data_IF_059553913240
#
_entry.id   IF_059553913240
#
_cell.length_a   1.000
_cell.length_b   1.000
_cell.length_c   1.000
_cell.angle_alpha   90.00
_cell.angle_beta   90.00
_cell.angle_gamma   90.00
#
_symmetry.space_group_name_H-M   'P 1'
#
loop_
_entity.id
_entity.type
_entity.pdbx_description
1 polymer ?
#
# COMPACT_ATOMS: atom_id res chain seq x y z
N UNK A 1 33.28 61.73 -31.96
CA UNK A 1 33.07 59.97 -31.00
C UNK A 1 32.42 59.00 -32.12
N UNK A 2 32.87 58.55 -32.90
CA UNK A 2 33.61 57.12 -32.91
C UNK A 2 33.20 56.09 -32.25
N UNK A 3 32.10 55.27 -32.79
CA UNK A 3 32.82 54.26 -33.93
C UNK A 3 32.77 53.02 -33.31
N UNK A 4 32.66 51.87 -33.46
CA UNK A 4 32.72 51.28 -34.87
C UNK A 4 32.08 49.57 -34.55
N UNK A 5 30.94 48.96 -35.22
CA UNK A 5 30.14 48.74 -36.44
C UNK A 5 29.89 47.32 -37.05
N UNK A 6 28.60 46.59 -37.00
CA UNK A 6 27.99 46.07 -37.72
C UNK A 6 28.57 44.53 -37.08
N UNK A 7 28.10 43.43 -37.95
CA UNK A 7 26.45 43.57 -38.62
C UNK A 7 26.22 41.62 -38.90
N UNK A 8 24.88 41.37 -38.76
CA UNK A 8 24.37 41.07 -39.81
C UNK A 8 24.47 39.56 -40.89
N UNK A 9 22.96 39.29 -41.12
CA UNK A 9 23.13 38.01 -41.79
C UNK A 9 23.45 36.27 -42.09
N UNK A 10 22.34 35.46 -42.13
CA UNK A 10 21.83 34.32 -42.36
C UNK A 10 22.27 33.93 -43.90
N UNK A 11 22.50 32.36 -44.60
CA UNK A 11 21.79 32.44 -45.40
C UNK A 11 21.77 30.82 -45.15
N UNK A 12 20.42 29.90 -45.23
CA UNK A 12 20.40 29.13 -46.76
C UNK A 12 20.01 27.42 -46.24
N UNK A 13 19.18 27.00 -46.49
CA UNK A 13 19.26 25.31 -46.18
C UNK A 13 19.54 24.60 -48.31
N UNK A 14 20.32 23.79 -48.00
CA UNK A 14 20.26 22.67 -48.96
C UNK A 14 19.89 21.26 -48.24
N UNK A 15 18.86 20.95 -49.32
CA UNK A 15 18.18 19.69 -49.76
C UNK A 15 18.26 18.93 -51.14
N UNK A 16 18.97 17.58 -50.94
CA UNK A 16 18.66 16.85 -52.00
C UNK A 16 18.82 15.44 -51.94
N UNK A 17 18.59 14.23 -52.96
CA UNK A 17 17.05 13.66 -52.51
C UNK A 17 17.54 12.05 -52.78
N UNK A 18 15.98 11.34 -52.72
CA UNK A 18 16.30 9.73 -53.06
C UNK A 18 16.41 9.33 -54.11
N UNK A 19 17.49 7.99 -54.19
CA UNK A 19 17.61 7.28 -55.37
C UNK A 19 17.70 6.14 -54.95
N UNK A 20 16.70 5.29 -56.04
CA UNK A 20 16.35 3.94 -56.55
C UNK A 20 17.36 3.34 -57.56
N UNK A 21 17.97 2.17 -57.86
CA UNK A 21 17.44 1.82 -59.41
C UNK A 21 17.11 0.35 -59.15
N UNK A 22 16.33 0.44 -60.38
CA UNK A 22 16.08 -1.10 -60.60
C UNK A 22 16.60 -1.33 -62.14
N UNK A 23 16.85 -2.59 -61.98
CA UNK A 23 17.78 -3.29 -63.23
C UNK A 23 17.83 -4.52 -63.15
N UNK A 24 17.09 -5.53 -63.88
CA UNK A 24 16.47 -6.89 -64.74
C UNK A 24 17.35 -7.43 -65.56
N UNK A 25 18.47 -8.24 -65.10
CA UNK A 25 19.26 -9.10 -66.37
C UNK A 25 18.98 -10.69 -66.12
N UNK A 26 18.61 -10.91 -67.24
CA UNK A 26 18.78 -12.47 -67.53
C UNK A 26 20.19 -13.19 -68.27
N UNK A 27 20.30 -14.43 -68.30
CA UNK A 27 21.83 -15.15 -68.30
C UNK A 27 21.96 -16.10 -67.61
N UNK A 28 21.26 -17.60 -67.64
CA UNK A 28 20.95 -19.09 -68.50
C UNK A 28 22.59 -19.24 -68.80
N UNK A 29 22.64 -20.11 -67.83
CA UNK A 29 23.26 -21.65 -68.56
C UNK A 29 25.06 -21.84 -69.04
N UNK A 30 25.81 -22.37 -68.63
CA UNK A 30 26.03 -23.77 -69.38
C UNK A 30 27.20 -24.35 -68.12
N UNK A 31 26.75 -25.68 -67.49
CA UNK A 31 28.25 -26.78 -67.87
C UNK A 31 28.85 -27.22 -67.39
N UNK A 32 30.21 -27.74 -67.12
CA UNK A 32 29.65 -29.66 -66.55
C UNK A 32 31.24 -30.08 -66.08
N UNK A 33 31.18 -31.34 -65.16
CA UNK A 33 32.11 -32.35 -65.33
C UNK A 33 32.45 -32.49 -63.43
N UNK A 34 32.16 -33.55 -63.46
CA UNK A 34 32.79 -34.90 -62.45
C UNK A 34 34.05 -34.82 -61.61
N UNK A 35 34.52 -34.89 -61.24
CA UNK A 35 34.29 -36.77 -60.90
C UNK A 35 33.80 -37.19 -59.21
N UNK A 36 33.91 -38.16 -58.62
CA UNK A 36 33.52 -38.70 -57.50
C UNK A 36 34.51 -38.77 -56.41
N UNK A 37 34.27 -39.06 -55.25
CA UNK A 37 34.93 -38.87 -53.94
C UNK A 37 34.24 -39.08 -52.41
N UNK A 38 33.67 -40.55 -51.89
CA UNK A 38 33.74 -40.70 -50.95
C UNK A 38 34.43 -39.88 -49.41
N UNK A 39 34.04 -39.32 -48.65
CA UNK A 39 34.22 -39.50 -47.26
C UNK A 39 32.96 -38.41 -46.00
N UNK A 40 32.37 -39.30 -45.50
CA UNK A 40 31.70 -38.48 -44.30
C UNK A 40 32.42 -38.00 -43.70
N UNK A 41 33.22 -36.57 -43.08
CA UNK A 41 33.28 -35.52 -42.64
C UNK A 41 32.06 -34.95 -41.78
N UNK A 42 32.28 -35.58 -40.11
CA UNK A 42 31.33 -35.13 -38.97
C UNK A 42 31.17 -33.09 -39.40
N UNK A 43 30.14 -32.66 -39.28
CA UNK A 43 29.79 -31.64 -38.78
C UNK A 43 30.33 -31.04 -37.52
N UNK A 44 30.98 -29.44 -37.67
CA UNK A 44 31.34 -28.98 -36.29
C UNK A 44 30.37 -29.05 -35.01
N UNK A 45 30.69 -28.95 -34.07
CA UNK A 45 29.58 -29.15 -33.08
C UNK A 45 28.71 -27.91 -32.84
N UNK A 46 27.30 -27.88 -32.84
CA UNK A 46 26.42 -26.85 -32.33
C UNK A 46 26.92 -25.88 -31.74
N UNK A 47 26.98 -24.50 -31.61
CA UNK A 47 27.30 -23.07 -30.86
C UNK A 47 26.57 -23.37 -29.82
N UNK A 48 27.41 -23.32 -28.72
CA UNK A 48 26.28 -23.44 -27.40
C UNK A 48 25.68 -22.00 -27.81
N UNK A 49 24.44 -22.48 -27.21
CA UNK A 49 23.50 -21.35 -26.98
C UNK A 49 23.50 -19.80 -26.27
N UNK A 50 24.12 -18.72 -26.72
CA UNK A 50 24.00 -17.92 -25.84
C UNK A 50 24.13 -17.82 -24.68
N UNK A 51 23.50 -17.10 -23.68
CA UNK A 51 23.21 -16.74 -21.98
C UNK A 51 22.19 -15.96 -22.43
N UNK A 52 20.63 -16.87 -22.32
CA UNK A 52 19.48 -15.85 -22.20
C UNK A 52 19.69 -14.47 -21.33
N UNK A 53 19.75 -13.57 -22.20
CA UNK A 53 19.91 -12.52 -21.43
C UNK A 53 19.02 -12.19 -20.10
N UNK A 54 19.49 -12.37 -18.81
CA UNK A 54 18.54 -12.40 -17.48
C UNK A 54 17.25 -11.28 -18.02
N UNK A 55 15.86 -11.04 -17.79
CA UNK A 55 14.93 -10.25 -18.32
C UNK A 55 15.59 -8.96 -16.76
N UNK A 56 15.66 -8.03 -17.40
CA UNK A 56 16.45 -6.92 -16.56
C UNK A 56 15.45 -6.71 -15.11
N UNK A 57 16.33 -7.30 -13.97
CA UNK A 57 15.50 -7.51 -12.54
C UNK A 57 14.67 -5.81 -12.50
N UNK A 58 13.27 -5.63 -12.08
CA UNK A 58 12.92 -4.51 -12.24
C UNK A 58 13.05 -3.67 -10.96
N UNK A 59 13.78 -2.84 -11.43
CA UNK A 59 14.11 -1.85 -10.27
C UNK A 59 13.13 -2.01 -9.26
N UNK A 60 13.70 -2.47 -8.26
CA UNK A 60 12.98 -2.18 -6.55
C UNK A 60 12.91 -0.61 -6.20
N UNK A 61 10.98 0.00 -6.36
CA UNK A 61 10.90 1.29 -5.34
C UNK A 61 11.55 1.42 -4.35
N UNK A 62 12.35 1.95 -3.95
CA UNK A 62 12.80 2.35 -2.10
C UNK A 62 12.15 2.85 -1.96
N UNK A 63 11.74 4.14 -2.15
CA UNK A 63 10.86 4.80 -1.43
C UNK A 63 9.31 3.98 -1.20
N UNK A 64 8.75 3.33 -1.79
CA UNK A 64 7.28 2.33 -1.31
C UNK A 64 8.13 1.87 -0.57
N UNK A 65 8.85 0.97 -0.53
CA UNK A 65 9.39 0.33 0.77
C UNK A 65 9.68 0.98 1.89
N UNK A 66 10.56 2.53 1.78
CA UNK A 66 11.19 3.12 2.74
C UNK A 66 9.73 3.48 3.36
N UNK A 67 8.60 4.22 2.96
CA UNK A 67 7.94 4.77 3.11
C UNK A 67 6.82 3.92 4.25
N UNK A 68 7.04 2.28 3.54
CA UNK A 68 6.32 0.88 4.31
C UNK A 68 6.97 0.53 5.42
N UNK A 69 8.59 1.54 5.74
CA UNK A 69 9.35 1.16 6.85
C UNK A 69 8.91 1.91 7.97
N UNK A 70 8.74 3.38 7.21
CA UNK A 70 8.35 4.61 8.37
C UNK A 70 7.05 3.92 8.89
N UNK A 71 5.99 3.95 8.12
CA UNK A 71 4.68 3.06 8.50
C UNK A 71 4.98 2.20 9.88
N UNK A 72 5.87 0.88 9.50
CA UNK A 72 5.98 0.50 10.81
C UNK A 72 6.27 0.74 11.70
N UNK A 73 7.50 1.80 11.83
CA UNK A 73 8.15 2.26 12.81
C UNK A 73 7.07 3.38 13.76
N UNK A 74 6.14 4.11 12.94
CA UNK A 74 5.24 4.94 13.46
C UNK A 74 3.84 4.29 14.25
N UNK A 75 3.71 3.14 13.53
CA UNK A 75 2.91 1.79 14.35
C UNK A 75 3.39 1.56 15.60
N UNK A 76 4.74 1.03 15.67
CA UNK A 76 5.13 0.63 17.21
C UNK A 76 5.59 1.77 17.96
N UNK A 77 5.95 3.18 17.81
CA UNK A 77 5.19 3.72 18.47
C UNK A 77 4.08 4.57 18.91
N UNK A 78 3.01 4.53 17.96
CA UNK A 78 1.43 4.21 18.64
C UNK A 78 0.88 3.03 19.81
N UNK A 79 1.89 2.15 19.56
CA UNK A 79 1.45 0.89 20.66
C UNK A 79 1.97 0.98 21.82
N UNK A 80 3.16 1.56 21.87
CA UNK A 80 4.38 1.45 23.38
C UNK A 80 4.86 2.76 23.77
N UNK A 81 4.62 3.63 23.07
CA UNK A 81 4.34 5.20 23.93
C UNK A 81 2.29 5.53 24.39
N UNK A 82 2.75 5.66 25.87
CA UNK A 82 1.37 6.41 26.18
C UNK A 82 0.66 7.42 25.40
N UNK A 83 -0.50 7.72 25.30
CA UNK A 83 -1.71 8.34 24.42
C UNK A 83 -1.38 9.66 24.59
N UNK A 84 -1.17 10.05 26.25
CA UNK A 84 -1.31 10.99 26.84
C UNK A 84 0.02 11.59 27.70
N UNK A 85 0.55 12.48 27.63
CA UNK A 85 1.56 13.09 28.63
C UNK A 85 1.18 12.93 30.20
N UNK A 86 1.81 13.55 30.77
CA UNK A 86 1.46 13.40 32.20
C UNK A 86 0.94 14.81 33.23
N UNK A 87 1.10 15.85 32.06
CA UNK A 87 0.68 17.05 32.49
C UNK A 87 -0.81 16.68 31.33
N UNK A 88 -1.41 16.05 31.10
CA UNK A 88 -2.67 15.48 30.52
C UNK A 88 -2.79 15.72 28.78
N UNK A 89 -1.82 16.37 28.04
CA UNK A 89 -1.78 16.92 26.92
C UNK A 89 -1.43 15.39 25.97
N UNK A 90 -1.89 15.37 24.63
CA UNK A 90 -1.50 14.65 23.59
C UNK A 90 0.04 14.12 23.45
N UNK A 91 0.50 13.09 23.57
CA UNK A 91 1.81 12.46 23.32
C UNK A 91 2.19 13.11 22.08
N UNK A 92 3.54 13.67 21.49
CA UNK A 92 3.87 13.71 20.17
C UNK A 92 3.95 13.01 19.00
N UNK A 93 3.89 11.62 19.79
CA UNK A 93 4.28 10.24 18.74
C UNK A 93 2.85 10.26 18.60
N UNK A 94 1.86 10.23 19.23
CA UNK A 94 0.52 9.56 18.50
C UNK A 94 0.03 11.14 17.75
N UNK A 95 0.37 12.35 18.28
CA UNK A 95 0.03 13.97 17.47
C UNK A 95 0.53 13.14 16.16
N UNK A 96 1.88 13.13 15.69
CA UNK A 96 2.37 12.49 14.25
C UNK A 96 2.10 11.42 13.88
N UNK A 97 1.68 10.11 14.59
CA UNK A 97 1.84 8.76 13.83
C UNK A 97 0.14 7.78 13.70
N UNK A 98 -0.76 8.73 14.96
CA UNK A 98 -1.85 7.96 15.34
C UNK A 98 -2.69 8.30 14.24
N UNK A 99 -3.55 7.12 13.53
CA UNK A 99 -3.84 7.03 12.32
C UNK A 99 -3.62 7.26 10.85
N UNK A 100 -2.52 8.06 10.91
CA UNK A 100 -1.72 8.40 9.84
C UNK A 100 -0.44 7.27 9.61
N UNK A 101 -0.20 6.21 10.87
CA UNK A 101 0.88 5.14 10.73
C UNK A 101 0.05 4.22 9.85
N UNK A 102 -1.42 4.03 10.22
CA UNK A 102 -2.04 2.77 9.63
C UNK A 102 -2.45 3.23 8.20
N UNK A 103 -3.04 4.07 7.85
CA UNK A 103 -3.42 4.53 6.92
C UNK A 103 -2.81 4.20 5.78
N UNK A 104 -1.60 5.11 6.43
CA UNK A 104 -0.24 4.74 4.67
C UNK A 104 0.07 3.05 4.67
N UNK A 105 0.07 2.36 6.04
CA UNK A 105 0.02 1.16 5.30
C UNK A 105 -0.90 0.89 4.51
N UNK A 106 -2.16 0.77 4.62
CA UNK A 106 -3.23 0.84 3.58
C UNK A 106 -3.14 1.45 2.06
N UNK A 107 -2.99 2.71 2.09
CA UNK A 107 -2.61 3.21 0.62
C UNK A 107 -1.57 2.17 0.06
N UNK A 108 0.16 2.29 0.83
CA UNK A 108 0.81 1.35 0.30
C UNK A 108 0.42 -0.16 0.30
N UNK A 109 -0.70 -0.79 0.70
CA UNK A 109 -0.91 -2.47 0.47
C UNK A 109 -1.81 -1.99 -0.60
N UNK A 110 -2.68 -0.95 -1.08
CA UNK A 110 -3.15 -1.03 -2.32
C UNK A 110 -1.91 -0.57 -3.53
N UNK A 111 -1.20 0.33 -3.13
CA UNK A 111 0.37 0.44 -4.14
C UNK A 111 1.00 -1.10 -4.51
N UNK A 112 1.43 -1.64 -3.35
CA UNK A 112 2.13 -2.97 -3.76
C UNK A 112 1.30 -4.18 -4.27
N UNK A 113 -0.42 -4.23 -3.89
CA UNK A 113 -1.11 -4.98 -4.96
C UNK A 113 -1.31 -4.71 -6.37
N UNK A 114 -1.74 -3.21 -7.12
CA UNK A 114 -1.28 -3.13 -8.03
C UNK A 114 0.10 -3.09 -8.67
N UNK A 115 0.97 -2.89 -7.74
CA UNK A 115 2.77 -3.12 -8.75
C UNK A 115 2.82 -4.55 -9.13
N UNK A 116 2.17 -5.46 -7.83
CA UNK A 116 2.27 -7.01 -8.11
C UNK A 116 1.80 -7.41 -9.46
N UNK A 117 0.32 -6.69 -9.62
CA UNK A 117 -0.63 -6.97 -10.76
C UNK A 117 -0.85 -6.25 -12.07
N UNK A 118 0.58 -5.86 -12.52
CA UNK A 118 0.50 -5.40 -13.80
C UNK A 118 0.98 -3.87 -13.98
N UNK A 119 1.02 -3.53 -12.86
CA UNK A 119 1.57 -1.34 -12.69
C UNK A 119 0.42 -1.12 -13.51
N UNK A 120 0.88 -0.30 -14.54
CA UNK A 120 0.20 0.88 -15.62
C UNK A 120 -0.56 -0.17 -16.63
N UNK A 121 -0.25 -1.35 -16.48
CA UNK A 121 -1.50 -2.27 -17.69
C UNK A 121 -1.56 -3.69 -16.67
N UNK A 122 -3.30 -3.45 -16.84
CA UNK A 122 -3.60 -4.47 -15.89
C UNK A 122 -3.79 -5.34 -16.57
N UNK A 123 -3.61 -6.56 -16.31
CA UNK A 123 -4.30 -8.12 -16.61
C UNK A 123 -5.28 -8.54 -16.86
N UNK A 124 -5.41 -8.95 -17.73
CA UNK A 124 -7.13 -9.63 -18.71
C UNK A 124 -7.15 -11.10 -18.72
N UNK A 125 -8.33 -11.43 -18.48
CA UNK A 125 -8.57 -12.82 -19.24
C UNK A 125 -8.03 -13.87 -18.08
N UNK A 126 -7.41 -14.50 -18.41
CA UNK A 126 -6.71 -15.65 -17.76
C UNK A 126 -5.33 -15.04 -16.90
N UNK A 127 -5.05 -14.00 -17.27
CA UNK A 127 -3.89 -13.34 -16.38
C UNK A 127 -4.61 -12.72 -15.26
N UNK A 128 -5.91 -12.44 -15.56
CA UNK A 128 -6.78 -11.47 -14.18
C UNK A 128 -7.11 -12.73 -13.32
N UNK A 129 -7.48 -13.89 -13.78
CA UNK A 129 -7.83 -15.12 -13.15
C UNK A 129 -6.42 -15.54 -12.21
N UNK A 130 -5.79 -15.71 -12.53
CA UNK A 130 -4.25 -15.76 -11.97
C UNK A 130 -3.92 -15.25 -10.79
N UNK A 131 -3.81 -13.56 -11.40
CA UNK A 131 -3.81 -12.40 -10.44
C UNK A 131 -4.47 -12.54 -9.17
N UNK A 132 -5.50 -12.83 -9.34
CA UNK A 132 -6.25 -12.84 -8.30
C UNK A 132 -6.46 -14.07 -7.44
N UNK A 133 -6.32 -15.35 -8.22
CA UNK A 133 -5.93 -16.28 -6.93
C UNK A 133 -4.25 -15.95 -5.98
N UNK A 134 -3.51 -15.20 -7.20
CA UNK A 134 -2.09 -15.40 -6.43
C UNK A 134 -2.57 -14.07 -5.31
N UNK A 135 -3.71 -13.04 -5.09
CA UNK A 135 -4.17 -12.31 -3.91
C UNK A 135 -4.90 -12.59 -3.52
N UNK A 136 -5.75 -13.51 -3.31
CA UNK A 136 -6.33 -14.22 -2.05
C UNK A 136 -5.34 -15.01 -1.66
N UNK A 137 -4.39 -16.08 -2.06
CA UNK A 137 -3.78 -16.97 -1.62
C UNK A 137 -2.67 -15.95 -0.22
N UNK A 138 -1.96 -14.84 -0.88
CA UNK A 138 -1.53 -13.50 -0.02
C UNK A 138 -2.32 -13.19 1.03
N UNK A 139 -3.71 -12.88 0.69
CA UNK A 139 -4.86 -13.16 2.06
C UNK A 139 -4.92 -13.79 3.20
N UNK A 140 -5.06 -15.26 2.53
CA UNK A 140 -4.76 -15.95 3.08
C UNK A 140 -3.58 -16.50 4.01
N UNK A 141 -2.37 -16.20 3.85
CA UNK A 141 -1.72 -16.38 4.43
C UNK A 141 -1.24 -15.16 5.46
N UNK A 142 -1.50 -14.03 5.16
CA UNK A 142 -1.66 -12.51 5.90
C UNK A 142 -2.98 -13.02 6.68
N UNK A 143 -4.01 -13.75 6.65
CA UNK A 143 -5.09 -13.53 7.82
C UNK A 143 -4.34 -14.77 8.93
N UNK A 144 -3.97 -16.10 8.64
CA UNK A 144 -3.33 -17.12 8.91
C UNK A 144 -2.85 -16.54 9.75
N UNK A 145 -1.37 -15.61 10.22
CA UNK A 145 -0.45 -15.29 10.55
C UNK A 145 -0.93 -13.86 11.30
N UNK A 146 -2.35 -13.33 10.99
CA UNK A 146 -2.81 -12.85 11.72
C UNK A 146 -3.66 -12.81 13.05
N UNK A 147 -4.28 -14.11 12.53
CA UNK A 147 -4.90 -15.62 14.15
C UNK A 147 -4.13 -15.52 14.62
N UNK A 148 -2.95 -16.26 14.16
CA UNK A 148 -1.98 -16.66 15.13
C UNK A 148 -1.49 -15.82 15.96
N UNK A 149 -1.14 -14.21 15.35
CA UNK A 149 -0.48 -13.53 16.40
C UNK A 149 -1.96 -12.78 16.72
N UNK A 150 -2.96 -12.99 16.86
CA UNK A 150 -4.21 -12.30 17.60
C UNK A 150 -4.46 -13.28 19.03
N UNK A 151 -3.38 -14.40 19.08
CA UNK A 151 -2.86 -15.52 20.24
C UNK A 151 -2.44 -14.49 21.41
N UNK A 152 -1.58 -13.48 20.80
CA UNK A 152 -0.37 -12.57 21.81
C UNK A 152 -1.16 -12.14 22.24
N UNK A 153 -0.86 -12.22 23.88
CA UNK A 153 -1.64 -11.28 25.08
C UNK A 153 -0.78 -10.16 24.56
N UNK A 154 -1.93 -8.80 24.48
CA UNK A 154 -1.21 -7.61 24.40
C UNK A 154 -2.40 -6.30 24.42
N UNK A 155 -2.21 -5.32 24.23
CA UNK A 155 -3.04 -4.09 24.25
C UNK A 155 -3.11 -3.68 22.26
N UNK A 156 -2.69 -4.03 21.08
CA UNK A 156 -2.79 -3.75 20.10
C UNK A 156 -3.77 -4.39 19.58
N UNK A 157 -4.66 -3.66 18.85
CA UNK A 157 -5.11 -3.83 17.63
C UNK A 157 -5.19 -4.74 16.71
N UNK A 158 -4.81 -5.99 16.67
CA UNK A 158 -4.08 -6.26 15.34
C UNK A 158 -4.37 -6.25 14.28
N UNK A 159 -4.21 -5.48 13.00
CA UNK A 159 -4.53 -4.83 11.45
C UNK A 159 -4.58 -6.51 10.79
N UNK A 160 -3.72 -7.02 10.99
CA UNK A 160 -3.37 -8.31 9.53
C UNK A 160 -5.14 -9.10 9.40
N UNK A 161 -6.13 -9.25 9.89
CA UNK A 161 -6.81 -10.30 9.54
C UNK A 161 -8.08 -8.90 8.91
N UNK A 162 -8.03 -8.05 9.34
CA UNK A 162 -8.43 -6.48 8.47
C UNK A 162 -7.53 -6.43 6.77
N UNK A 163 -6.67 -6.75 7.01
CA UNK A 163 -5.73 -6.95 6.11
C UNK A 163 -5.85 -7.74 5.07
N UNK A 164 -5.94 -9.22 5.31
CA UNK A 164 -6.58 -10.43 4.89
C UNK A 164 -7.48 -10.18 3.90
N UNK A 165 -9.08 -9.80 4.86
CA UNK A 165 -9.86 -9.15 4.15
C UNK A 165 -9.92 -8.35 2.97
N UNK A 166 -8.88 -7.16 3.16
CA UNK A 166 -8.90 -5.61 2.27
C UNK A 166 -8.09 -6.49 0.72
N UNK A 167 -7.27 -8.02 1.48
CA UNK A 167 -6.72 -8.17 0.22
C UNK A 167 -7.92 -8.49 -0.69
N UNK A 168 -8.60 -9.26 -0.34
CA UNK A 168 -9.61 -10.31 -0.78
C UNK A 168 -10.26 -9.20 -1.79
N UNK A 169 -10.88 -7.98 -1.29
CA UNK A 169 -11.46 -7.08 -1.64
C UNK A 169 -11.10 -6.87 -3.26
N UNK A 170 -9.80 -6.21 -2.90
CA UNK A 170 -8.64 -5.68 -3.17
C UNK A 170 -8.65 -6.67 -4.89
N UNK A 171 -8.89 -8.13 -4.87
CA UNK A 171 -8.60 -8.76 -5.99
C UNK A 171 -9.86 -8.34 -6.83
N UNK A 172 -11.14 -8.58 -6.41
CA UNK A 172 -12.40 -7.41 -7.61
C UNK A 172 -11.77 -6.60 -8.44
N UNK A 173 -10.81 -5.28 -7.38
CA UNK A 173 -10.60 -4.49 -8.55
C UNK A 173 -9.13 -4.31 -9.46
N UNK A 174 -8.25 -5.75 -9.10
CA UNK A 174 -7.30 -5.39 -9.62
C UNK A 174 -7.32 -5.44 -11.23
N UNK A 175 -8.47 -6.06 -12.11
CA UNK A 175 -8.20 -5.43 -13.38
C UNK A 175 -8.70 -3.80 -13.95
N UNK A 176 -9.12 -3.31 -12.93
CA UNK A 176 -9.65 -1.75 -13.00
C UNK A 176 -8.16 -1.21 -13.30
N UNK A 177 -8.54 -0.26 -14.48
CA UNK A 177 -7.65 1.40 -14.97
C UNK A 177 -7.28 2.30 -13.80
N UNK A 178 -6.37 2.98 -13.79
CA UNK A 178 -6.00 4.27 -12.70
C UNK A 178 -7.21 4.59 -12.58
N UNK A 179 -8.27 5.53 -13.57
CA UNK A 179 -9.36 6.63 -13.33
C UNK A 179 -10.34 5.67 -12.90
N UNK A 180 -10.56 4.03 -13.08
CA UNK A 180 -11.61 3.67 -12.36
C UNK A 180 -11.25 3.25 -10.67
N UNK A 181 -10.41 3.38 -10.60
CA UNK A 181 -9.48 3.12 -9.03
C UNK A 181 -9.39 4.16 -8.97
N UNK A 182 -9.52 5.84 -9.18
CA UNK A 182 -9.50 6.59 -8.53
C UNK A 182 -10.58 7.19 -8.28
N UNK A 183 -11.45 7.15 -9.24
CA UNK A 183 -13.21 7.90 -9.37
C UNK A 183 -13.83 6.71 -8.30
N UNK A 184 -13.30 5.55 -8.02
CA UNK A 184 -14.05 4.86 -6.64
C UNK A 184 -13.49 4.81 -5.88
N UNK A 185 -12.06 5.58 -5.81
CA UNK A 185 -11.73 5.20 -4.22
C UNK A 185 -11.38 6.76 -4.10
N UNK A 186 -11.59 7.66 -4.81
CA UNK A 186 -12.42 9.00 -4.52
C UNK A 186 -13.45 9.40 -3.42
N UNK A 187 -14.29 8.76 -4.33
CA UNK A 187 -15.66 8.30 -3.97
C UNK A 187 -16.09 7.71 -2.63
N UNK A 188 -15.78 6.35 -2.43
CA UNK A 188 -15.21 5.49 -1.74
C UNK A 188 -15.04 6.33 -0.27
N UNK A 189 -14.21 7.16 -0.13
CA UNK A 189 -13.33 7.78 0.97
C UNK A 189 -14.78 8.91 1.35
N UNK A 190 -15.56 9.10 1.00
CA UNK A 190 -16.69 9.92 1.40
C UNK A 190 -17.97 9.08 1.35
N UNK A 191 -18.35 8.24 0.41
CA UNK A 191 -19.65 7.53 0.62
C UNK A 191 -19.60 6.37 1.43
N UNK A 192 -17.81 5.31 1.95
CA UNK A 192 -18.28 4.06 2.75
C UNK A 192 -18.67 4.66 3.64
N UNK A 193 -18.05 5.83 4.93
CA UNK A 193 -18.55 6.24 5.57
C UNK A 193 -20.21 6.01 6.15
N UNK A 194 -20.47 7.13 4.96
CA UNK A 194 -22.10 6.82 4.82
C UNK A 194 -22.87 5.54 4.71
N UNK A 195 -22.69 4.79 4.18
CA UNK A 195 -23.24 3.39 4.21
C UNK A 195 -22.65 2.78 6.00
N UNK A 196 -21.61 2.49 5.96
CA UNK A 196 -21.28 1.96 7.40
C UNK A 196 -22.48 3.16 8.33
N UNK A 197 -22.15 4.02 8.66
CA UNK A 197 -23.47 4.64 9.21
C UNK A 197 -24.97 3.96 9.33
N UNK A 198 -25.40 3.65 8.28
CA UNK A 198 -26.11 3.16 7.34
C UNK A 198 -26.51 1.53 7.85
N UNK A 199 -25.30 0.75 7.63
CA UNK A 199 -25.43 -0.18 8.22
C UNK A 199 -25.35 -0.82 9.56
N UNK A 200 -24.05 -0.31 10.55
CA UNK A 200 -23.78 -0.59 11.60
C UNK A 200 -25.39 -0.82 13.15
N UNK A 201 -26.30 -0.29 12.42
CA UNK A 201 -27.35 -0.70 13.32
C UNK A 201 -27.98 -1.48 13.58
N UNK A 202 -28.18 -2.13 12.44
CA UNK A 202 -28.36 -3.43 11.68
C UNK A 202 -27.58 -4.73 12.26
N UNK A 203 -26.50 -4.53 12.46
CA UNK A 203 -25.52 -5.43 12.87
C UNK A 203 -24.66 -5.85 14.44
N UNK A 204 -24.82 -4.10 14.89
CA UNK A 204 -24.63 -3.99 16.19
C UNK A 204 -25.58 -3.52 17.08
N UNK A 205 -27.06 -3.68 16.64
CA UNK A 205 -28.43 -2.83 17.52
C UNK A 205 -27.83 -1.31 17.40
N UNK A 206 -28.73 -0.88 18.79
CA UNK A 206 -29.20 0.73 18.66
C UNK A 206 -28.00 1.19 18.90
N UNK A 207 -27.77 2.46 18.71
CA UNK A 207 -26.03 2.99 19.05
C UNK A 207 -24.97 2.75 18.20
N UNK A 208 -24.98 1.64 17.84
CA UNK A 208 -24.09 1.23 17.28
C UNK A 208 -22.78 0.90 17.65
N UNK A 209 -22.93 -0.17 18.51
CA UNK A 209 -21.15 -0.51 19.00
C UNK A 209 -20.20 -0.88 18.47
N UNK A 210 -19.30 -0.63 18.93
CA UNK A 210 -18.32 -1.10 17.94
C UNK A 210 -17.16 -2.43 18.85
N UNK A 211 -16.81 -3.03 18.08
CA UNK A 211 -15.91 -4.52 18.42
C UNK A 211 -14.43 -3.85 18.46
N UNK A 212 -13.80 -4.18 19.59
CA UNK A 212 -12.60 -3.94 20.23
C UNK A 212 -11.84 -5.50 19.93
N UNK A 213 -11.82 -6.54 19.85
CA UNK A 213 -11.78 -7.80 20.15
C UNK A 213 -10.64 -8.12 18.56
N UNK A 214 -9.12 -9.04 18.92
CA UNK A 214 -8.49 -8.91 18.47
C UNK A 214 -8.97 -10.36 17.75
N UNK A 215 -9.33 -10.31 16.23
CA UNK A 215 -9.14 -11.75 15.56
C UNK A 215 -7.85 -12.75 16.03
N UNK A 216 -8.62 -13.72 16.36
CA UNK A 216 -8.23 -15.28 17.10
C UNK A 216 -8.42 -16.19 16.13
N UNK A 217 -7.80 -17.86 16.51
CA UNK A 217 -8.32 -18.88 15.66
C UNK A 217 -9.78 -19.19 16.25
N UNK A 218 -10.06 -18.63 17.54
CA UNK A 218 -11.70 -19.09 17.81
C UNK A 218 -12.52 -18.65 17.43
N UNK A 219 -11.79 -17.35 16.88
CA UNK A 219 -12.75 -16.21 16.30
C UNK A 219 -13.64 -16.82 14.96
N UNK A 220 -13.19 -18.24 14.86
CA UNK A 220 -13.46 -18.56 13.60
C UNK A 220 -14.87 -19.49 13.50
N UNK A 221 -15.08 -19.96 15.10
CA UNK A 221 -16.16 -20.52 15.52
C UNK A 221 -17.60 -19.41 15.49
N UNK A 222 -17.01 -18.13 15.25
CA UNK A 222 -18.44 -17.27 15.46
C UNK A 222 -17.58 -16.57 13.56
N UNK A 223 -18.41 -17.18 12.44
CA UNK A 223 -17.69 -16.40 11.55
C UNK A 223 -19.00 -14.91 10.81
N UNK A 224 -20.22 -15.12 11.43
CA UNK A 224 -20.93 -13.84 11.24
C UNK A 224 -20.51 -12.80 11.96
N UNK A 225 -20.02 -12.82 13.58
CA UNK A 225 -19.63 -11.73 14.36
C UNK A 225 -18.34 -11.53 14.22
N UNK A 226 -16.91 -12.58 13.31
CA UNK A 226 -16.15 -11.86 12.89
C UNK A 226 -15.91 -11.38 11.34
N UNK A 227 -16.83 -12.04 10.73
CA UNK A 227 -17.50 -10.62 9.60
C UNK A 227 -17.86 -9.24 10.01
N UNK A 228 -19.03 -8.97 10.90
CA UNK A 228 -19.48 -8.14 10.67
C UNK A 228 -18.54 -7.43 11.76
N UNK A 229 -17.87 -7.74 12.41
CA UNK A 229 -16.48 -6.71 13.13
C UNK A 229 -15.14 -6.33 12.25
N UNK A 230 -14.64 -7.50 11.10
CA UNK A 230 -14.16 -7.20 10.13
C UNK A 230 -14.71 -6.42 9.27
N UNK A 231 -16.11 -6.39 8.70
CA UNK A 231 -16.50 -5.30 7.72
C UNK A 231 -16.98 -4.26 8.07
N UNK A 232 -17.40 -4.16 9.66
CA UNK A 232 -18.06 -2.46 10.03
C UNK A 232 -17.99 -2.27 11.34
N UNK A 233 -17.81 -3.32 12.03
CA UNK A 233 -17.99 -2.92 13.74
C UNK A 233 -16.60 -2.88 14.83
N UNK A 234 -15.37 -2.87 13.93
CA UNK A 234 -14.60 -3.39 14.47
C UNK A 234 -13.56 -1.97 14.22
N UNK A 235 -12.45 -1.96 15.12
CA UNK A 235 -11.69 -0.74 14.82
C UNK A 235 -11.14 -0.38 13.54
N UNK A 236 -11.01 -1.15 12.27
CA UNK A 236 -10.69 -0.96 11.09
C UNK A 236 -11.47 -1.55 10.01
N UNK A 237 -12.24 -0.85 9.73
CA UNK A 237 -13.57 -1.51 9.33
C UNK A 237 -13.37 -1.69 8.12
N UNK A 238 -13.19 -2.67 7.20
CA UNK A 238 -12.85 -3.19 5.23
C UNK A 238 -13.80 -2.58 4.65
N UNK A 239 -14.92 -2.16 5.50
CA UNK A 239 -16.20 -1.13 4.45
C UNK A 239 -15.46 0.32 4.02
N UNK A 240 -15.28 0.71 5.16
CA UNK A 240 -14.51 2.13 4.75
C UNK A 240 -13.25 1.89 4.51
N UNK A 241 -12.25 1.83 5.02
CA UNK A 241 -11.13 1.20 4.66
C UNK A 241 -10.77 0.69 3.09
N UNK A 242 -11.70 -0.08 2.64
CA UNK A 242 -11.33 -0.20 0.88
C UNK A 242 -11.33 1.05 0.40
N UNK A 243 -11.10 2.53 0.60
CA UNK A 243 -10.81 3.82 0.17
C UNK A 243 -9.52 4.03 0.04
N UNK A 244 -8.91 3.86 1.09
CA UNK A 244 -7.63 3.56 1.25
C UNK A 244 -6.63 2.63 0.14
N UNK A 245 -7.39 1.76 -0.17
CA UNK A 245 -6.45 0.34 -0.51
C UNK A 245 -6.94 0.72 -2.18
N UNK A 246 -8.04 1.66 -2.31
CA UNK A 246 -8.32 1.64 -3.96
C UNK A 246 -7.56 3.02 -4.60
N UNK A 247 -7.41 3.97 -3.55
CA UNK A 247 -6.58 5.08 -3.87
C UNK A 247 -5.26 4.83 -3.76
N UNK A 248 -4.81 3.97 -3.11
CA UNK A 248 -3.15 2.99 -3.45
C UNK A 248 -3.56 2.44 -4.54
N UNK A 249 -4.12 1.63 -5.10
CA UNK A 249 -4.06 1.04 -6.29
C UNK A 249 -3.88 1.68 -7.07
N UNK A 250 -4.70 2.94 -7.07
CA UNK A 250 -4.81 4.10 -8.50
C UNK A 250 -3.57 4.31 -8.22
N UNK A 251 -2.35 4.48 -7.40
CA UNK A 251 -1.62 5.15 -7.60
C UNK A 251 -0.45 3.98 -8.00
N UNK A 252 -0.60 3.09 -7.60
CA UNK A 252 0.32 1.95 -7.87
C UNK A 252 0.46 1.73 -9.72
N UNK A 253 -1.05 1.79 -10.34
CA UNK A 253 -0.92 2.07 -11.52
C UNK A 253 -0.83 3.24 -12.16
N UNK A 254 0.01 4.24 -11.91
CA UNK A 254 1.15 5.52 -12.41
C UNK A 254 2.35 4.97 -12.50
N UNK A 255 3.34 5.65 -13.76
CA UNK A 255 4.52 5.68 -13.38
C UNK A 255 5.63 6.10 -12.09
N UNK A 256 5.28 5.93 -11.13
CA UNK A 256 6.03 6.34 -10.26
C UNK A 256 7.77 6.62 -10.28
N UNK A 257 8.37 6.13 -10.97
CA UNK A 257 9.32 6.08 -11.54
C UNK A 257 9.69 7.63 -11.76
N UNK A 258 8.64 8.72 -12.32
CA UNK A 258 8.58 9.71 -12.55
C UNK A 258 8.42 11.00 -11.40
N UNK A 259 9.60 11.87 -11.52
CA UNK A 259 9.71 12.56 -10.37
C UNK A 259 8.52 13.64 -10.69
N UNK A 260 7.77 13.64 -11.69
CA UNK A 260 6.80 15.18 -11.74
C UNK A 260 5.25 13.96 -11.04
N UNK A 261 5.48 12.85 -11.03
CA UNK A 261 4.27 11.75 -10.21
C UNK A 261 4.93 11.96 -8.58
N UNK A 262 5.92 11.62 -8.63
CA UNK A 262 6.13 11.95 -7.18
C UNK A 262 6.03 13.45 -6.40
N UNK A 263 5.84 14.56 -7.29
CA UNK A 263 5.95 15.76 -6.76
C UNK A 263 4.56 15.91 -6.80
N UNK A 264 4.09 15.56 -7.84
CA UNK A 264 1.98 16.10 -7.73
C UNK A 264 1.47 14.95 -6.33
N UNK A 265 2.23 13.78 -5.94
CA UNK A 265 1.76 13.39 -5.20
C UNK A 265 1.87 13.50 -3.66
N UNK A 266 3.49 14.25 -3.46
CA UNK A 266 3.88 15.67 -2.43
C UNK A 266 2.91 16.06 -2.27
N UNK A 267 3.08 16.73 -3.24
CA UNK A 267 1.97 18.64 -3.06
C UNK A 267 0.46 17.78 -2.75
N UNK A 268 -0.60 17.40 -3.79
CA UNK A 268 -2.15 17.19 -3.59
C UNK A 268 -2.11 16.30 -2.30
N UNK A 269 -1.07 15.15 -1.73
CA UNK A 269 -1.16 14.55 -0.33
C UNK A 269 -1.14 15.52 0.44
N UNK A 270 -0.43 16.16 0.55
CA UNK A 270 -0.14 17.56 1.65
C UNK A 270 -1.18 18.72 1.43
N UNK A 271 -1.56 19.02 0.84
CA UNK A 271 -2.78 20.06 0.62
C UNK A 271 -4.22 19.27 1.33
N UNK A 272 -4.13 17.88 1.00
CA UNK A 272 -5.18 17.23 1.06
C UNK A 272 -5.34 17.13 2.95
N UNK A 273 -4.09 16.84 3.01
CA UNK A 273 -3.01 16.14 4.50
C UNK A 273 -3.92 17.64 5.41
N UNK A 274 -3.76 18.93 4.95
CA UNK A 274 -3.94 19.85 6.07
C UNK A 274 -5.79 20.84 5.65
N UNK A 275 -5.82 20.35 4.30
CA UNK A 275 -7.36 20.89 4.04
C UNK A 275 -8.73 20.06 4.97
N UNK A 276 -8.15 19.00 4.96
CA UNK A 276 -9.09 18.20 5.47
C UNK A 276 -9.49 18.28 7.03
N UNK A 277 -8.42 18.04 7.86
CA UNK A 277 -8.35 18.80 9.33
C UNK A 277 -9.13 20.11 9.56
N UNK A 278 -8.75 21.12 8.89
CA UNK A 278 -9.07 22.22 8.87
C UNK A 278 -10.54 22.36 7.94
N UNK A 279 -11.15 21.50 7.25
CA UNK A 279 -12.43 21.65 7.32
C UNK A 279 -13.41 21.02 8.46
N UNK A 280 -13.07 19.91 8.81
CA UNK A 280 -13.44 19.30 9.79
C UNK A 280 -13.24 20.17 11.08
N UNK A 281 -12.22 21.10 11.80
CA UNK A 281 -12.69 21.67 13.12
C UNK A 281 -13.48 23.02 12.44
N UNK A 282 -13.46 23.37 10.90
CA UNK A 282 -14.61 24.24 10.68
C UNK A 282 -15.61 24.13 11.00
N UNK A 283 -16.39 22.82 10.56
CA UNK A 283 -17.44 21.50 10.85
C UNK A 283 -17.60 21.74 12.50
N UNK A 284 -17.14 21.21 12.99
CA UNK A 284 -17.20 21.02 14.56
C UNK A 284 -17.11 22.46 15.29
N UNK A 285 -16.55 23.34 14.82
CA UNK A 285 -16.17 24.33 15.77
C UNK A 285 -17.85 25.40 15.14
N UNK A 286 -17.07 26.31 14.19
CA UNK A 286 -17.57 27.36 13.58
C UNK A 286 -19.20 26.87 13.14
N UNK A 287 -19.49 25.48 12.01
CA UNK A 287 -20.88 24.81 11.98
C UNK A 287 -21.66 24.75 13.57
N UNK A 288 -21.30 24.20 14.58
CA UNK A 288 -21.40 24.13 15.71
C UNK A 288 -21.71 22.67 15.48
N UNK A 289 -21.06 22.14 15.05
CA UNK A 289 -21.03 19.93 14.93
C UNK A 289 -20.38 19.40 16.67
N UNK A 290 -19.81 20.34 16.91
CA UNK A 290 -19.20 19.93 18.61
C UNK A 290 -20.49 19.70 19.79
N UNK A 291 -21.56 20.98 19.52
CA UNK A 291 -22.43 21.35 20.32
C UNK A 291 -23.41 20.04 19.72
N UNK A 292 -23.14 19.54 18.79
CA UNK A 292 -24.55 18.40 18.06
C UNK A 292 -23.93 16.39 18.25
N UNK A 293 -22.70 16.72 18.89
CA UNK A 293 -21.90 15.65 19.50
C UNK A 293 -22.12 15.29 20.87
N UNK A 294 -22.03 16.61 21.84
CA UNK A 294 -22.55 16.95 23.31
C UNK A 294 -23.57 15.64 23.49
N UNK A 295 -22.80 15.01 24.88
CA UNK A 295 -24.08 13.91 25.27
C UNK A 295 -24.87 12.45 23.91
N UNK A 296 -24.26 12.97 23.07
CA UNK A 296 -23.85 11.51 21.56
C UNK A 296 -23.47 10.58 21.96
N UNK A 297 -22.45 9.95 22.71
CA UNK A 297 -21.47 9.03 22.74
C UNK A 297 -22.28 7.84 23.69
N UNK A 298 -22.70 7.27 23.39
CA UNK A 298 -23.21 5.83 24.12
C UNK A 298 -22.55 5.46 24.79
N UNK A 299 -22.89 5.02 26.32
CA UNK A 299 -22.19 5.14 27.16
C UNK A 299 -20.81 3.26 27.01
N UNK A 300 -21.77 2.17 26.36
CA UNK A 300 -20.93 1.71 25.09
C UNK A 300 -19.74 1.53 24.73
N UNK A 301 -19.36 2.78 24.54
CA UNK A 301 -17.96 3.44 24.10
C UNK A 301 -17.38 3.74 24.61
N UNK A 302 -17.23 3.91 26.53
CA UNK A 302 -16.09 3.97 27.30
C UNK A 302 -15.85 5.41 27.29
N UNK A 303 -16.01 6.49 26.11
CA UNK A 303 -15.69 7.98 25.77
C UNK A 303 -16.17 8.92 27.59
N UNK A 304 -15.70 8.79 28.35
CA UNK A 304 -15.59 9.82 29.03
C UNK A 304 -15.74 11.61 29.18
N UNK A 305 -14.49 11.68 28.14
CA UNK A 305 -13.97 12.91 28.03
C UNK A 305 -14.11 13.04 26.50
N UNK A 306 -15.28 13.51 25.62
CA UNK A 306 -15.34 13.69 24.03
C UNK A 306 -14.65 14.74 23.94
N UNK A 307 -13.51 15.87 24.67
CA UNK A 307 -12.47 16.72 23.64
C UNK A 307 -11.16 15.60 23.61
N UNK A 308 -11.14 14.80 24.69
CA UNK A 308 -9.62 14.26 24.71
C UNK A 308 -10.08 12.73 23.90
N UNK A 309 -11.07 12.30 23.79
CA UNK A 309 -11.04 11.21 22.68
C UNK A 309 -11.26 11.67 20.90
N UNK A 310 -11.88 12.78 21.17
CA UNK A 310 -11.57 13.80 19.51
C UNK A 310 -10.46 13.87 19.21
N UNK A 311 -9.23 14.27 20.50
CA UNK A 311 -7.97 14.85 19.88
C UNK A 311 -7.17 13.38 19.92
N UNK A 312 -7.12 12.11 20.46
CA UNK A 312 -6.53 10.65 20.96
C UNK A 312 -6.88 9.84 19.56
N UNK A 313 -8.36 9.00 20.00
CA UNK A 313 -8.66 8.12 19.50
C UNK A 313 -10.17 7.52 19.53
N UNK A 314 -10.57 7.22 18.25
CA UNK A 314 -11.90 6.54 18.21
C UNK A 314 -11.72 5.42 17.40
N UNK A 315 -12.99 4.11 17.56
CA UNK A 315 -12.65 3.25 16.84
C UNK A 315 -13.00 3.39 15.35
N UNK A 316 -12.87 2.71 14.03
CA UNK A 316 -13.46 3.38 13.02
C UNK A 316 -14.67 2.96 12.88
N UNK A 317 -15.49 2.81 13.48
CA UNK A 317 -17.28 1.84 14.36
C UNK A 317 -18.32 3.57 14.50
N UNK A 318 -17.38 4.42 14.55
CA UNK A 318 -17.98 5.90 14.84
C UNK A 318 -19.49 5.85 14.92
N UNK A 319 -20.35 6.60 16.33
CA UNK A 319 -21.15 6.59 16.90
C UNK A 319 -22.47 6.21 16.06
N UNK A 320 -23.88 5.90 15.95
CA UNK A 320 -24.85 6.17 14.96
C UNK A 320 -25.85 7.15 15.45
N UNK A 321 -25.58 7.07 16.68
CA UNK A 321 -26.63 8.38 17.49
C UNK A 321 -26.73 9.64 16.64
N UNK A 322 -25.56 10.61 16.36
CA UNK A 322 -25.64 11.78 15.46
C UNK A 322 -24.90 11.70 14.23
N UNK A 323 -25.61 12.51 12.96
CA UNK A 323 -25.15 12.93 11.86
C UNK A 323 -23.44 13.68 12.05
N UNK A 324 -23.48 14.07 12.92
CA UNK A 324 -22.16 15.00 13.29
C UNK A 324 -20.90 14.29 13.59
N UNK A 325 -21.46 12.70 13.70
CA UNK A 325 -20.23 11.89 13.96
C UNK A 325 -19.41 12.07 12.50
N UNK A 326 -19.60 11.89 11.49
CA UNK A 326 -18.91 12.01 9.99
C UNK A 326 -18.00 13.35 9.88
N UNK A 327 -18.45 14.08 10.75
CA UNK A 327 -17.79 15.42 10.82
C UNK A 327 -16.42 15.59 10.93
N UNK A 328 -15.87 14.37 12.20
CA UNK A 328 -14.64 14.27 13.27
C UNK A 328 -13.50 13.76 11.93
N UNK A 329 -12.71 14.62 13.02
CA UNK A 329 -10.86 13.84 12.09
C UNK A 329 -10.10 13.66 13.01
N UNK A 330 -11.02 12.60 13.74
CA UNK A 330 -10.22 11.76 15.24
C UNK A 330 -9.35 10.50 14.78
N UNK A 331 -7.81 10.31 15.05
CA UNK A 331 -7.51 9.02 14.54
C UNK A 331 -7.75 7.52 14.65
N UNK A 332 -8.64 7.09 13.26
CA UNK A 332 -8.81 5.54 13.64
C UNK A 332 -10.21 5.80 13.31
N UNK A 333 -11.15 7.08 13.53
CA UNK A 333 -12.00 7.78 13.67
C UNK A 333 -12.83 6.66 12.11
N UNK A 334 -12.50 6.36 10.60
CA UNK A 334 -12.72 6.18 9.73
C UNK A 334 -14.19 6.99 8.89
N UNK A 335 -14.20 8.13 9.38
CA UNK A 335 -15.00 9.19 9.12
C UNK A 335 -14.41 9.67 7.38
N UNK A 336 -15.27 10.46 7.09
CA UNK A 336 -15.06 11.14 5.74
C UNK A 336 -13.70 11.93 5.55
N UNK A 337 -13.45 12.85 6.68
CA UNK A 337 -12.40 13.83 7.18
C UNK A 337 -11.04 13.09 7.71
N UNK A 338 -11.10 11.95 8.48
CA UNK A 338 -10.14 11.34 8.98
C UNK A 338 -9.38 10.67 7.52
N UNK A 339 -10.36 9.88 6.67
CA UNK A 339 -9.89 9.07 5.72
C UNK A 339 -9.44 10.04 4.42
N UNK A 340 -10.14 10.96 4.67
CA UNK A 340 -9.18 12.16 3.10
C UNK A 340 -7.65 12.47 4.14
N UNK A 341 -8.01 13.00 4.91
CA UNK A 341 -6.88 13.42 5.81
C UNK A 341 -5.43 12.74 5.68
N UNK A 342 -6.02 11.86 6.26
CA UNK A 342 -4.56 10.46 6.35
C UNK A 342 -4.11 9.86 5.23
N UNK A 343 -5.34 9.99 3.90
CA UNK A 343 -4.94 9.54 3.14
C UNK A 343 -4.28 10.52 2.28
N UNK A 344 -4.39 11.73 2.44
CA UNK A 344 -3.32 12.73 2.39
C UNK A 344 -1.96 12.70 2.65
N UNK A 345 -2.14 12.74 3.85
CA UNK A 345 -1.19 12.32 4.67
C UNK A 345 0.22 10.83 4.03
N UNK A 346 -0.79 10.11 3.33
CA UNK A 346 0.02 8.95 3.34
C UNK A 346 0.37 9.34 1.64
N UNK A 347 -0.28 9.53 1.12
CA UNK A 347 0.32 10.75 -0.62
C UNK A 347 1.72 11.20 -0.31
N UNK A 348 1.34 11.80 0.86
CA UNK A 348 3.08 12.65 0.79
C UNK A 348 3.65 12.16 1.36
N UNK A 349 3.95 11.56 2.06
CA UNK A 349 4.47 10.71 2.61
C UNK A 349 5.96 9.40 1.95
N UNK A 350 4.31 9.33 0.83
CA UNK A 350 5.17 8.06 -0.21
C UNK A 350 5.86 9.12 -1.50
N UNK A 351 5.01 10.56 -1.63
CA UNK A 351 5.65 11.17 -2.70
C UNK A 351 6.98 11.68 -2.15
N UNK A 352 7.30 11.99 -1.31
CA UNK A 352 8.10 12.56 -0.69
C UNK A 352 9.32 11.07 -0.46
N UNK A 353 9.31 9.91 0.07
CA UNK A 353 9.67 8.99 -0.09
C UNK A 353 10.67 8.54 -1.48
N UNK A 354 9.74 8.80 -2.40
CA UNK A 354 10.00 8.58 -4.14
C UNK A 354 10.61 9.80 -4.01
N UNK A 355 10.76 10.81 -4.00
CA UNK A 355 11.90 12.09 -4.20
C UNK A 355 12.82 12.06 -3.45
N UNK A 356 13.32 11.90 -2.58
CA UNK A 356 14.28 10.97 -1.37
C UNK A 356 15.37 10.11 -2.32
N UNK A 357 14.41 8.93 -2.42
CA UNK A 357 14.90 7.76 -2.57
C UNK A 357 15.40 7.93 -4.04
N UNK A 358 15.35 8.53 -4.61
CA UNK A 358 16.05 8.94 -6.23
C UNK A 358 16.81 10.01 -6.07
N UNK A 359 17.23 10.67 -5.06
CA UNK A 359 18.68 12.07 -4.91
C UNK A 359 19.32 11.00 -4.35
N UNK A 360 18.66 10.88 -3.11
CA UNK A 360 20.01 10.23 -2.04
C UNK A 360 19.23 8.78 -1.75
N UNK A 361 19.47 7.54 -2.50
CA UNK A 361 18.79 5.95 -1.74
C UNK A 361 18.95 5.42 -0.64
N UNK A 362 20.58 5.67 -0.54
CA UNK A 362 21.33 5.01 0.85
C UNK A 362 20.33 6.20 2.26
N UNK A 363 19.89 6.89 2.38
CA UNK A 363 19.45 7.77 3.31
C UNK A 363 18.22 6.58 3.70
N UNK A 364 17.62 6.30 2.29
CA UNK A 364 16.08 5.68 2.94
C UNK A 364 16.79 3.65 3.42
N UNK A 365 17.86 3.64 3.22
CA UNK A 365 18.63 1.98 2.87
C UNK A 365 18.21 1.67 4.38
N UNK A 366 17.91 1.75 5.77
CA UNK A 366 18.12 1.52 6.21
C UNK A 366 15.69 1.15 6.55
N UNK A 367 15.27 2.03 6.66
CA UNK A 367 13.99 2.01 6.22
C UNK A 367 13.27 0.96 5.08
N UNK A 368 14.18 1.03 3.95
CA UNK A 368 13.51 0.04 3.16
C UNK A 368 13.80 -1.32 2.80
N UNK A 369 14.77 -1.34 3.89
CA UNK A 369 15.08 -2.83 4.88
C UNK A 369 13.97 -3.19 5.35
N UNK A 370 13.58 -2.72 6.47
CA UNK A 370 12.40 -2.68 7.25
C UNK A 370 11.27 -2.91 6.43
N UNK A 371 11.04 -2.05 5.78
CA UNK A 371 9.87 -1.62 5.05
C UNK A 371 9.39 -3.06 3.65
N UNK A 372 10.77 -3.86 3.32
CA UNK A 372 10.79 -5.04 2.51
C UNK A 372 10.63 -6.30 3.54
N UNK A 373 9.89 -6.12 4.66
CA UNK A 373 9.94 -7.57 5.58
C UNK A 373 8.28 -7.37 6.88
N UNK A 374 7.70 -6.24 6.33
CA UNK A 374 6.93 -5.56 7.18
C UNK A 374 6.06 -6.34 8.46
N UNK A 375 5.09 -7.43 7.36
CA UNK A 375 4.98 -8.98 7.70
C UNK A 375 5.27 -9.47 8.67
N UNK A 376 6.89 -9.84 8.70
CA UNK A 376 7.59 -10.56 9.79
C UNK A 376 7.75 -9.58 11.25
N UNK A 377 8.29 -8.47 10.44
CA UNK A 377 8.89 -7.22 11.60
C UNK A 377 7.22 -6.61 12.40
N UNK A 378 6.45 -7.00 11.70
CA UNK A 378 5.09 -6.46 12.67
C UNK A 378 4.31 -7.80 13.55
N UNK A 379 4.59 -8.85 12.81
CA UNK A 379 4.19 -9.99 13.49
C UNK A 379 5.18 -9.91 14.78
N UNK A 380 6.53 -10.05 14.71
CA UNK A 380 7.58 -9.69 15.81
C UNK A 380 7.05 -8.71 16.70
N UNK A 381 6.82 -7.43 16.38
CA UNK A 381 6.67 -6.80 17.25
C UNK A 381 5.63 -6.97 18.04
N UNK A 382 4.70 -7.40 17.53
CA UNK A 382 2.86 -7.36 18.51
C UNK A 382 3.18 -8.16 19.52
N UNK A 383 4.09 -9.62 18.82
CA UNK A 383 4.40 -10.81 20.31
C UNK A 383 5.39 -10.07 21.29
N UNK A 384 5.55 -9.57 21.09
CA UNK A 384 6.93 -8.98 21.94
C UNK A 384 6.78 -7.84 22.30
N UNK A 385 5.51 -6.98 21.75
CA UNK A 385 5.26 -5.89 22.47
C UNK A 385 4.89 -5.35 23.62
N UNK A 386 4.56 -6.19 24.45
CA UNK A 386 3.61 -6.27 26.07
C UNK A 386 5.03 -6.82 27.14
N UNK A 387 5.90 -7.98 26.55
CA UNK A 387 6.75 -8.13 27.85
C UNK A 387 7.69 -7.34 27.34
N UNK A 388 8.18 -6.59 26.12
CA UNK A 388 9.00 -5.21 26.09
C UNK A 388 9.10 -4.01 26.83
N UNK A 389 7.30 -3.74 26.53
CA UNK A 389 6.96 -2.89 27.25
C UNK A 389 6.89 -2.85 28.83
N UNK A 390 6.61 -3.51 29.02
CA UNK A 390 7.06 -3.86 30.97
C UNK A 390 7.79 -3.83 31.38
N UNK A 391 9.07 -4.36 30.42
CA UNK A 391 10.69 -4.07 31.12
C UNK A 391 10.94 -3.00 31.01
N UNK A 392 11.04 -2.20 29.51
CA UNK A 392 11.72 -0.93 29.15
C UNK A 392 11.25 0.33 29.20
N UNK A 393 9.04 0.17 29.40
CA UNK A 393 8.40 1.04 29.15
C UNK A 393 8.28 2.03 28.05
N UNK A 394 7.66 2.53 27.42
CA UNK A 394 6.87 4.00 26.61
C UNK A 394 8.50 4.07 25.77
N UNK A 395 8.97 5.10 25.46
CA UNK A 395 9.12 5.42 24.14
C UNK A 395 10.79 4.54 24.19
N UNK A 396 11.71 3.96 25.26
CA UNK A 396 12.75 2.86 25.46
C UNK A 396 12.56 1.87 24.71
N UNK A 397 10.63 1.48 25.27
CA UNK A 397 10.47 -0.01 24.13
C UNK A 397 10.52 0.26 22.66
N UNK A 398 9.67 1.27 22.46
CA UNK A 398 9.65 1.78 20.94
C UNK A 398 11.04 1.89 20.48
N UNK A 399 11.97 2.79 20.91
CA UNK A 399 13.64 3.15 20.16
C UNK A 399 14.21 1.68 20.29
N UNK A 400 13.76 0.73 21.15
CA UNK A 400 14.41 -0.74 21.11
C UNK A 400 13.43 -1.42 19.54
N UNK A 401 12.36 -1.07 19.64
CA UNK A 401 11.70 -2.40 18.24
C UNK A 401 12.09 -1.89 17.40
N UNK A 402 12.35 0.15 17.23
CA UNK A 402 12.45 0.80 16.30
C UNK A 402 14.26 0.59 15.23
N UNK A 403 14.67 0.06 16.30
CA UNK A 403 16.52 -0.05 16.45
C UNK A 403 16.39 -1.88 15.79
N UNK A 404 15.68 -2.32 16.54
CA UNK A 404 15.57 -3.54 15.89
C UNK A 404 15.36 -3.73 14.44
N UNK A 405 14.07 -3.45 14.12
CA UNK A 405 13.53 -3.41 13.10
C UNK A 405 14.48 -2.82 11.76
N UNK A 406 15.22 -1.82 12.16
CA UNK A 406 16.19 -1.22 11.49
C UNK A 406 17.30 -2.37 11.23
N UNK A 407 17.92 -2.80 12.35
CA UNK A 407 18.96 -3.30 12.19
C UNK A 407 18.63 -5.09 11.38
N UNK A 408 17.75 -5.50 11.59
CA UNK A 408 17.10 -7.09 10.98
C UNK A 408 16.84 -6.91 9.66
N UNK A 409 16.12 -5.53 9.30
CA UNK A 409 15.66 -5.00 8.00
C UNK A 409 17.19 -4.91 7.12
N UNK A 410 18.19 -4.60 7.45
CA UNK A 410 19.51 -3.96 6.91
C UNK A 410 20.18 -5.70 6.84
N UNK A 411 20.58 -6.53 7.70
CA UNK A 411 21.04 -7.49 7.44
C UNK A 411 20.40 -9.06 7.22
N UNK A 412 18.75 -8.81 6.32
CA UNK A 412 18.00 -9.38 5.29
C UNK A 412 18.55 -9.00 4.10
N UNK A 413 18.87 -7.75 4.28
CA UNK A 413 18.82 -7.05 3.11
C UNK A 413 20.16 -6.89 2.29
N UNK A 414 21.19 -7.22 3.35
CA UNK A 414 22.64 -7.10 2.64
C UNK A 414 23.01 -8.87 2.11
N UNK A 415 21.86 -9.61 3.18
CA UNK A 415 21.73 -11.48 2.94
C UNK A 415 21.15 -11.81 1.63
N UNK A 416 20.84 -10.52 0.96
CA UNK A 416 19.91 -10.62 -0.49
C UNK A 416 18.42 -11.09 0.12
N UNK A 417 17.78 -11.97 1.30
CA UNK A 417 17.32 -12.88 1.20
C UNK A 417 15.55 -11.95 1.59
N UNK A 418 14.43 -12.97 1.76
CA UNK A 418 13.33 -11.98 2.02
C UNK A 418 12.94 -12.43 3.97
N UNK A 419 12.30 -11.69 3.99
CA UNK A 419 11.48 -11.90 5.60
C UNK A 419 10.99 -12.98 5.49
N UNK A 420 11.02 -14.22 6.18
CA UNK A 420 10.77 -15.40 6.45
C UNK A 420 8.98 -15.76 5.94
N UNK A 421 7.89 -14.57 6.45
CA UNK A 421 6.38 -14.71 6.28
C UNK A 421 5.99 -13.83 4.93
N UNK A 422 7.06 -12.99 4.33
CA UNK A 422 7.37 -12.78 2.92
C UNK A 422 7.36 -13.84 2.21
N UNK A 423 8.09 -14.66 2.07
CA UNK A 423 8.52 -15.88 2.29
C UNK A 423 7.86 -16.92 1.61
N UNK A 424 6.95 -17.05 2.57
CA UNK A 424 5.71 -17.64 2.68
C UNK A 424 4.53 -17.26 1.80
N UNK A 425 4.27 -16.23 2.17
CA UNK A 425 3.63 -15.41 1.35
C UNK A 425 3.67 -15.39 -0.25
N UNK A 426 5.00 -15.06 -0.51
CA UNK A 426 5.23 -15.26 -1.85
C UNK A 426 5.40 -16.35 -2.76
N UNK A 427 5.69 -17.82 -2.05
CA UNK A 427 5.62 -18.93 -1.89
C UNK A 427 3.98 -19.46 -2.81
N UNK A 428 3.50 -18.82 -1.37
CA UNK A 428 1.50 -19.09 -1.81
C UNK A 428 1.22 -18.35 -2.72
N UNK A 429 1.34 -17.34 -3.25
CA UNK A 429 1.04 -16.51 -4.44
C UNK A 429 1.63 -17.29 -5.89
N UNK A 430 2.96 -17.55 -5.78
CA UNK A 430 3.64 -18.44 -6.91
C UNK A 430 2.49 -19.28 -7.14
N UNK A 431 2.58 -20.74 -5.95
CA UNK A 431 1.76 -21.33 -6.19
C UNK A 431 0.45 -21.15 -6.85
N UNK A 432 -0.66 -20.61 -5.94
CA UNK A 432 -2.01 -20.11 -7.01
C UNK A 432 -2.12 -19.77 -7.90
N UNK A 433 -0.97 -18.83 -8.85
CA UNK A 433 -1.07 -18.33 -9.89
C UNK A 433 -0.81 -19.73 -10.50
N UNK A 434 0.29 -20.30 -10.89
CA UNK A 434 0.70 -21.54 -11.57
C UNK A 434 -0.69 -22.29 -11.25
N UNK A 435 -1.27 -22.87 -10.77
CA UNK A 435 -2.60 -23.67 -10.60
C UNK A 435 -3.33 -22.83 -11.77
N UNK A 436 -3.95 -21.51 -11.70
CA UNK A 436 -4.75 -21.35 -12.58
C UNK A 436 -4.30 -21.10 -14.07
N UNK A 437 -2.93 -20.94 -14.44
CA UNK A 437 -2.49 -21.21 -15.57
C UNK A 437 -2.43 -22.36 -16.10
N UNK A 438 -1.96 -23.39 -15.47
CA UNK A 438 -1.77 -24.73 -16.33
C UNK A 438 -3.32 -25.44 -16.17
N UNK A 439 -4.43 -24.54 -15.52
CA UNK A 439 -5.65 -25.40 -16.14
C UNK A 439 -6.10 -25.09 -17.06
N UNK A 440 -5.51 -24.27 -18.07
CA UNK A 440 -5.70 -24.07 -19.30
C UNK A 440 -5.82 -25.16 -20.71
N UNK A 441 -6.90 -25.79 -20.95
CA UNK A 441 -6.68 -26.32 -21.90
C UNK A 441 -5.59 -26.02 -23.11
N UNK A 442 -4.88 -26.50 -23.87
CA UNK A 442 -4.56 -26.39 -25.55
C UNK A 442 -5.67 -25.91 -26.01
N UNK A 443 -5.81 -25.64 -26.63
CA UNK A 443 -6.74 -25.50 -28.09
C UNK A 443 -6.58 -26.33 -28.59
N UNK A 444 -7.87 -27.30 -29.24
CA UNK A 444 -7.30 -28.47 -29.96
C UNK A 444 -6.64 -28.23 -31.82
#
# INVERSE_FOLDING_TARGET
MSNSTASKVRPVRVSRPRGRPSGAGRGSVSTAGRLEGVSTHAGPPARAGSPAVAAPRRARLVGVDAARGLALLGMMGTHLVSRTTADGGVSWVYEVFSGRASALFAVLAGVGLALATGRTDPPRGLELRAARAGVLARAGVVGAVGLLVGLAPGYIYVILVYYALLFAVGALFVGLRVRALAVAGGLWLLVGPVVARLVRPLVSGPGGAPTYDVPDPASLLHPLELLAGLLVTGVYPVLTWTGYLLVGMAVGRLPLQRAAVAGWLLATGAVVAVAAPLASAAALGAAGGERALQGQAPPSWGVTDLPLALDTFLPGATPTTTWAWLLVDTPHSATPFDLAGTTGSALAVLGAALLVGRAVPWLLAPLAGAGAMTLTLYSLHVVTSRPTGEVLGGEAAWLFHAAAAVVIGLAVREAGVRGPLEAVAARATRAARAAVLRRSPTPP
#
